data_IF_261705987053
#
_entry.id   IF_261705987053
#
_cell.length_a   1.000
_cell.length_b   1.000
_cell.length_c   1.000
_cell.angle_alpha   90.00
_cell.angle_beta   90.00
_cell.angle_gamma   90.00
#
_symmetry.space_group_name_H-M   'P 1'
#
loop_
_entity.id
_entity.type
_entity.pdbx_description
1 polymer ?
#
# COMPACT_ATOMS: atom_id res chain seq x y z
N UNK A 1 21.47 -58.83 -21.18
CA UNK A 1 21.45 -57.95 -20.92
C UNK A 1 20.92 -57.55 -19.21
N UNK A 2 22.27 -56.75 -18.66
CA UNK A 2 21.93 -56.74 -17.61
C UNK A 2 21.10 -55.96 -16.63
N UNK A 3 20.01 -56.74 -15.71
CA UNK A 3 19.05 -55.53 -15.19
C UNK A 3 19.54 -55.18 -13.96
N UNK A 4 20.17 -53.80 -13.96
CA UNK A 4 19.84 -53.40 -12.59
C UNK A 4 19.37 -53.38 -11.64
N UNK A 5 18.91 -54.47 -10.75
CA UNK A 5 18.38 -54.37 -9.27
C UNK A 5 19.14 -52.96 -8.49
N UNK A 6 18.23 -52.27 -8.32
CA UNK A 6 19.02 -51.16 -7.42
C UNK A 6 19.15 -51.80 -6.22
N UNK A 7 20.28 -51.07 -5.61
CA UNK A 7 20.86 -51.60 -4.23
C UNK A 7 20.01 -51.49 -2.90
N UNK A 8 19.65 -52.66 -2.47
CA UNK A 8 18.57 -52.66 -1.26
C UNK A 8 19.66 -52.19 -0.08
N UNK A 9 18.99 -51.13 0.72
CA UNK A 9 20.34 -50.96 1.29
C UNK A 9 20.16 -52.63 2.55
N UNK A 10 20.99 -52.75 2.69
CA UNK A 10 21.69 -54.03 3.34
C UNK A 10 20.98 -53.59 5.23
N UNK A 11 20.10 -54.31 5.32
CA UNK A 11 20.09 -54.21 6.82
C UNK A 11 18.28 -53.65 7.20
N UNK A 12 17.55 -53.39 6.27
CA UNK A 12 15.78 -53.30 6.60
C UNK A 12 15.20 -54.53 6.00
N UNK A 13 14.63 -54.63 7.17
CA UNK A 13 13.24 -56.16 7.25
C UNK A 13 12.24 -56.05 5.82
N UNK A 14 12.51 -56.64 5.12
CA UNK A 14 11.02 -56.43 4.33
C UNK A 14 10.11 -56.03 4.49
N UNK A 15 9.30 -56.83 5.61
CA UNK A 15 8.15 -56.50 6.31
C UNK A 15 8.00 -54.65 6.44
N UNK A 16 9.14 -54.32 7.49
CA UNK A 16 9.23 -52.77 7.44
C UNK A 16 9.09 -52.28 6.66
N UNK A 17 9.86 -52.59 5.35
CA UNK A 17 9.45 -51.65 4.02
C UNK A 17 8.24 -51.29 4.00
N UNK A 18 7.51 -53.07 3.46
CA UNK A 18 6.25 -52.62 3.10
C UNK A 18 5.56 -51.78 4.07
N UNK A 19 5.34 -52.27 5.38
CA UNK A 19 4.64 -51.64 6.27
C UNK A 19 5.02 -50.01 6.16
N UNK A 20 6.12 -49.53 6.03
CA UNK A 20 6.47 -48.09 5.78
C UNK A 20 6.24 -47.71 4.36
N UNK A 21 5.57 -48.33 3.72
CA UNK A 21 4.57 -48.14 2.26
C UNK A 21 3.23 -48.28 2.39
N UNK A 22 3.05 -48.98 2.51
CA UNK A 22 1.61 -48.98 3.08
C UNK A 22 1.19 -47.78 4.04
N UNK A 23 2.08 -47.30 5.14
CA UNK A 23 1.74 -46.12 6.17
C UNK A 23 1.49 -44.76 4.76
N UNK A 24 2.68 -44.67 3.95
CA UNK A 24 3.00 -43.44 2.84
C UNK A 24 1.48 -43.03 2.00
N UNK A 25 1.07 -44.67 1.56
CA UNK A 25 -0.08 -44.55 1.00
C UNK A 25 -1.56 -44.14 1.39
N UNK A 26 -1.38 -44.58 2.70
CA UNK A 26 -2.57 -44.57 3.74
C UNK A 26 -2.50 -42.83 3.96
N UNK A 27 -1.54 -42.66 4.60
CA UNK A 27 -1.61 -41.14 4.27
C UNK A 27 -1.62 -40.00 3.42
N UNK A 28 -1.32 -40.68 2.10
CA UNK A 28 -1.51 -39.67 0.42
C UNK A 28 -2.91 -39.93 0.43
N UNK A 29 -3.12 -41.07 0.72
CA UNK A 29 -5.32 -41.03 0.05
C UNK A 29 -5.87 -40.31 1.54
N UNK A 30 -5.16 -40.18 2.89
CA UNK A 30 -5.82 -39.16 3.89
C UNK A 30 -6.35 -37.50 3.07
N UNK A 31 -4.62 -37.36 3.01
CA UNK A 31 -4.14 -36.24 2.86
C UNK A 31 -5.11 -35.44 1.56
N UNK A 32 -5.26 -36.53 0.36
CA UNK A 32 -5.55 -36.49 -0.45
C UNK A 32 -7.74 -35.97 -0.55
N UNK A 33 -8.07 -36.74 0.41
CA UNK A 33 -9.53 -36.60 1.00
C UNK A 33 -9.95 -35.33 1.82
N UNK A 34 -8.43 -34.64 2.98
CA UNK A 34 -8.69 -33.46 3.53
C UNK A 34 -8.29 -32.49 2.56
N UNK A 35 -7.83 -32.65 1.81
CA UNK A 35 -7.29 -31.62 0.64
C UNK A 35 -8.44 -30.63 0.18
N UNK A 36 -9.12 -30.85 -0.39
CA UNK A 36 -10.75 -30.10 -0.81
C UNK A 36 -11.16 -29.15 0.04
N UNK A 37 -10.95 -29.73 1.13
CA UNK A 37 -11.66 -28.93 2.33
C UNK A 37 -10.91 -28.17 3.21
N UNK A 38 -9.63 -28.61 3.38
CA UNK A 38 -8.68 -27.39 3.94
C UNK A 38 -8.19 -26.40 2.61
N UNK A 39 -8.01 -26.56 1.15
CA UNK A 39 -7.40 -26.23 0.37
C UNK A 39 -7.97 -25.80 -0.97
N UNK A 40 -9.28 -26.36 -1.09
CA UNK A 40 -10.20 -26.17 -1.95
C UNK A 40 -10.31 -24.63 -2.44
N UNK A 41 -10.21 -23.62 -1.41
CA UNK A 41 -10.11 -22.27 -1.94
C UNK A 41 -9.39 -21.67 -2.88
N UNK A 42 -8.07 -22.66 -3.10
CA UNK A 42 -7.13 -22.29 -3.86
C UNK A 42 -7.59 -22.54 -5.07
N UNK A 43 -8.72 -23.51 -5.24
CA UNK A 43 -8.98 -23.50 -6.85
C UNK A 43 -10.19 -22.65 -7.36
N UNK A 44 -11.22 -22.35 -6.36
CA UNK A 44 -11.63 -20.76 -6.74
C UNK A 44 -11.55 -19.62 -7.33
N UNK A 45 -11.81 -18.77 -7.72
CA UNK A 45 -11.59 -17.99 -8.85
C UNK A 45 -12.26 -16.85 -8.00
N UNK A 46 -11.09 -15.35 -7.43
CA UNK A 46 -11.86 -14.20 -6.99
C UNK A 46 -13.10 -13.96 -7.10
N UNK A 47 -13.75 -14.00 -8.35
CA UNK A 47 -15.07 -13.88 -8.84
C UNK A 47 -15.78 -14.13 -7.95
N UNK A 48 -16.08 -15.67 -7.82
CA UNK A 48 -17.05 -16.40 -7.06
C UNK A 48 -16.57 -16.51 -5.79
N UNK A 49 -15.68 -15.80 -5.25
CA UNK A 49 -15.63 -15.43 -3.81
C UNK A 49 -16.16 -14.31 -3.14
N UNK A 50 -15.99 -13.44 -4.34
CA UNK A 50 -16.34 -11.77 -4.30
C UNK A 50 -17.84 -11.81 -4.37
N UNK A 51 -18.60 -12.85 -4.75
CA UNK A 51 -20.21 -13.09 -5.06
C UNK A 51 -20.83 -13.73 -3.81
N UNK A 52 -20.04 -14.27 -3.31
CA UNK A 52 -20.50 -14.80 -1.87
C UNK A 52 -20.27 -13.92 -0.68
N UNK A 53 -19.46 -13.06 -0.60
CA UNK A 53 -18.89 -11.89 0.14
C UNK A 53 -19.92 -10.54 0.25
N UNK A 54 -19.72 -9.84 -1.19
CA UNK A 54 -20.45 -8.98 -1.49
C UNK A 54 -22.07 -9.13 -2.51
N UNK A 55 -23.27 -8.57 -1.36
CA UNK A 55 -24.39 -8.82 -1.75
C UNK A 55 -24.32 -8.50 -3.59
N UNK A 56 -25.19 -9.56 -4.22
CA UNK A 56 -25.11 -9.30 -5.84
C UNK A 56 -25.79 -8.27 -6.06
N UNK A 57 -26.32 -7.09 -5.47
CA UNK A 57 -27.25 -6.13 -5.59
C UNK A 57 -26.54 -5.02 -5.19
N UNK A 58 -25.40 -3.80 -5.87
CA UNK A 58 -25.41 -2.47 -5.28
C UNK A 58 -26.62 -2.61 -4.41
N UNK A 59 -26.56 -1.99 -2.94
CA UNK A 59 -27.35 -1.45 -2.55
C UNK A 59 -27.31 -0.09 -3.33
N UNK A 60 -28.75 0.25 -3.50
CA UNK A 60 -29.19 1.60 -4.03
C UNK A 60 -28.57 2.56 -3.09
N UNK A 61 -27.47 3.62 -2.77
CA UNK A 61 -27.18 4.34 -2.02
C UNK A 61 -27.99 5.09 -1.86
N UNK A 62 -29.10 4.63 -0.88
CA UNK A 62 -29.98 6.08 -0.76
C UNK A 62 -29.34 7.28 -0.34
N UNK A 63 -30.16 8.30 -1.34
CA UNK A 63 -29.30 9.23 -0.50
C UNK A 63 -30.25 9.69 0.83
N UNK A 64 -29.31 10.04 1.67
CA UNK A 64 -29.54 10.07 2.95
C UNK A 64 -29.44 11.62 2.97
N UNK A 65 -31.04 12.09 2.74
CA UNK A 65 -31.14 13.37 2.57
C UNK A 65 -30.57 14.25 4.22
N UNK A 66 -29.21 15.11 3.72
CA UNK A 66 -28.79 15.41 4.81
C UNK A 66 -29.29 16.56 5.53
N UNK A 67 -30.00 16.64 6.91
CA UNK A 67 -30.14 18.18 7.39
C UNK A 67 -29.86 19.11 7.18
N UNK A 68 -30.17 20.39 6.94
CA UNK A 68 -29.42 21.49 6.03
C UNK A 68 -28.38 22.15 7.12
N UNK A 69 -28.47 21.96 8.53
CA UNK A 69 -27.88 22.59 9.31
C UNK A 69 -26.32 21.59 9.35
N UNK A 70 -26.27 20.44 8.83
CA UNK A 70 -25.19 19.54 8.36
C UNK A 70 -24.78 19.64 7.25
N UNK A 71 -24.99 20.82 6.44
CA UNK A 71 -24.87 20.55 5.17
C UNK A 71 -23.54 21.23 4.85
N UNK A 72 -22.70 21.14 4.90
CA UNK A 72 -21.11 21.35 4.51
C UNK A 72 -21.40 22.56 2.98
N UNK A 73 -20.73 23.74 3.42
CA UNK A 73 -21.13 24.87 2.32
C UNK A 73 -19.92 24.16 0.46
N UNK A 74 -21.20 24.62 -0.48
CA UNK A 74 -20.21 23.79 -1.58
C UNK A 74 -18.23 23.61 -1.72
N UNK A 75 -17.88 23.08 -1.93
CA UNK A 75 -16.58 23.09 -2.09
C UNK A 75 -15.91 23.83 -3.01
N UNK A 76 -15.95 25.02 -2.72
CA UNK A 76 -15.21 26.15 -3.97
C UNK A 76 -14.06 25.61 -4.49
N UNK A 77 -14.44 25.87 -5.89
CA UNK A 77 -13.22 25.25 -6.81
C UNK A 77 -11.97 25.72 -6.25
N UNK A 78 -10.70 24.43 -6.33
CA UNK A 78 -9.45 24.98 -5.51
C UNK A 78 -8.69 25.77 -6.35
N UNK A 79 -9.49 26.35 -7.48
CA UNK A 79 -8.81 27.25 -8.58
C UNK A 79 -9.10 28.88 -8.44
N UNK A 80 -9.77 28.76 -7.51
CA UNK A 80 -10.23 30.01 -6.57
C UNK A 80 -9.00 30.48 -5.94
N UNK A 81 -8.44 29.66 -5.07
CA UNK A 81 -7.57 29.70 -4.45
C UNK A 81 -6.09 29.94 -4.67
N UNK A 82 -5.67 28.54 -5.87
CA UNK A 82 -4.65 28.23 -6.08
C UNK A 82 -4.81 28.69 -7.68
N UNK A 83 -3.77 29.84 -7.73
CA UNK A 83 -3.50 30.04 -9.12
C UNK A 83 -1.84 29.65 -9.66
N UNK A 84 -1.82 29.00 -10.19
CA UNK A 84 -0.95 28.45 -10.87
C UNK A 84 -0.62 29.38 -12.33
N UNK A 85 0.75 30.33 -12.24
CA UNK A 85 1.14 30.80 -13.26
C UNK A 85 1.79 29.94 -14.26
N UNK A 86 2.39 30.97 -15.47
CA UNK A 86 2.97 30.18 -16.56
C UNK A 86 3.84 29.18 -16.85
N UNK A 87 4.22 28.19 -16.97
CA UNK A 87 5.94 27.84 -16.04
C UNK A 87 6.57 28.77 -17.20
N UNK A 88 8.12 28.60 -17.04
CA UNK A 88 9.29 29.20 -17.76
C UNK A 88 9.43 28.48 -19.21
N UNK A 89 9.63 28.91 -20.39
CA UNK A 89 10.13 28.43 -21.44
C UNK A 89 11.25 27.53 -21.46
N UNK A 90 11.26 26.74 -21.93
CA UNK A 90 12.15 25.15 -22.14
C UNK A 90 13.73 25.72 -22.33
N UNK A 91 14.78 25.73 -21.67
CA UNK A 91 16.05 26.05 -22.20
C UNK A 91 16.52 25.30 -23.69
N UNK A 92 17.08 26.05 -24.94
CA UNK A 92 17.27 24.89 -25.74
C UNK A 92 18.73 24.40 -26.07
N UNK A 93 19.25 24.94 -24.63
CA UNK A 93 21.01 24.00 -24.36
C UNK A 93 20.91 22.94 -23.53
N UNK A 94 21.56 21.99 -23.33
CA UNK A 94 21.66 21.07 -22.40
C UNK A 94 22.17 22.03 -20.78
N UNK A 95 22.73 22.64 -21.30
CA UNK A 95 23.85 23.13 -20.09
C UNK A 95 22.64 24.13 -19.38
N UNK A 96 21.96 24.81 -20.23
CA UNK A 96 20.81 25.60 -19.68
C UNK A 96 19.56 24.67 -19.13
N UNK A 97 19.74 23.62 -18.84
CA UNK A 97 18.59 22.68 -18.26
C UNK A 97 19.25 22.69 -16.88
N UNK A 98 20.12 23.35 -16.32
CA UNK A 98 20.98 23.02 -14.98
C UNK A 98 20.18 24.23 -14.29
N UNK A 99 19.56 23.99 -13.24
CA UNK A 99 18.93 24.77 -12.69
C UNK A 99 17.87 25.83 -13.06
N UNK A 100 17.21 25.59 -14.58
CA UNK A 100 16.92 26.38 -15.41
C UNK A 100 15.50 27.23 -14.30
N UNK A 101 15.36 26.16 -13.64
CA UNK A 101 13.73 26.75 -12.62
C UNK A 101 14.83 27.57 -11.50
N UNK A 102 15.50 26.60 -11.07
CA UNK A 102 15.40 27.09 -9.23
C UNK A 102 16.31 28.75 -9.50
N UNK A 103 17.15 29.12 -10.57
CA UNK A 103 17.97 30.34 -10.95
C UNK A 103 16.39 31.42 -11.14
N UNK A 104 15.29 31.41 -10.94
CA UNK A 104 14.07 32.29 -11.42
C UNK A 104 14.08 32.67 -10.00
N UNK A 105 13.48 33.92 -9.48
CA UNK A 105 13.10 34.60 -8.27
C UNK A 105 11.87 33.78 -7.57
N UNK A 106 10.27 33.27 -8.90
CA UNK A 106 9.35 33.13 -8.67
C UNK A 106 9.23 31.27 -8.13
N UNK A 107 10.37 30.88 -8.56
CA UNK A 107 10.87 29.31 -8.69
C UNK A 107 11.93 28.77 -7.80
N UNK A 108 12.12 29.74 -7.18
CA UNK A 108 13.33 29.82 -5.97
C UNK A 108 12.55 28.51 -4.99
N UNK A 109 13.40 27.37 -4.52
CA UNK A 109 13.04 26.22 -3.67
C UNK A 109 13.21 27.08 -2.38
N UNK A 110 14.35 27.66 -2.37
CA UNK A 110 14.48 28.65 -1.28
C UNK A 110 13.85 29.76 -0.49
N UNK A 111 12.67 29.34 -0.87
CA UNK A 111 11.24 30.57 0.12
C UNK A 111 12.13 31.65 1.28
N UNK A 112 12.56 30.60 1.97
CA UNK A 112 13.23 31.21 3.62
C UNK A 112 14.53 31.25 3.61
N UNK A 113 15.24 30.57 2.72
CA UNK A 113 16.90 30.95 2.60
C UNK A 113 17.52 30.53 3.75
N UNK A 114 19.26 30.96 4.13
CA UNK A 114 19.47 31.47 5.69
C UNK A 114 19.27 32.45 6.24
N UNK A 115 18.34 33.07 5.69
CA UNK A 115 17.40 34.40 6.73
C UNK A 115 16.26 33.44 7.42
N UNK A 116 15.95 32.55 7.82
CA UNK A 116 15.05 32.38 9.16
C UNK A 116 15.86 33.14 10.25
N UNK A 117 15.57 33.43 10.49
CA UNK A 117 15.85 34.99 11.63
C UNK A 117 14.79 34.03 12.62
N UNK A 118 15.14 33.11 13.72
CA UNK A 118 14.31 32.69 14.79
C UNK A 118 13.53 33.75 15.15
N UNK A 119 12.02 32.92 14.67
CA UNK A 119 11.14 34.10 15.49
C UNK A 119 11.58 34.40 17.08
N UNK A 120 11.99 35.83 17.35
CA UNK A 120 12.34 36.09 18.62
C UNK A 120 11.58 35.58 20.02
N UNK A 121 12.35 35.60 21.36
CA UNK A 121 11.62 34.90 22.32
C UNK A 121 10.11 34.72 22.42
N UNK A 122 9.01 34.05 22.45
CA UNK A 122 7.53 33.46 22.36
C UNK A 122 7.40 34.83 23.54
N UNK A 123 8.01 35.63 24.64
CA UNK A 123 7.30 36.46 25.19
C UNK A 123 7.73 38.16 24.24
N UNK A 124 8.63 38.09 23.62
CA UNK A 124 8.17 39.42 22.57
C UNK A 124 7.27 39.29 21.70
N UNK A 125 6.95 38.14 21.20
CA UNK A 125 5.99 37.91 19.58
C UNK A 125 4.32 37.94 20.73
N UNK A 126 4.08 37.69 21.81
CA UNK A 126 2.71 37.78 22.64
C UNK A 126 2.61 39.84 23.42
N UNK A 127 3.91 40.03 23.41
CA UNK A 127 3.95 41.64 23.73
C UNK A 127 3.60 40.89 25.41
N UNK A 128 4.10 40.12 26.07
CA UNK A 128 4.05 39.40 27.19
C UNK A 128 4.55 40.60 28.37
N UNK A 129 3.96 40.92 29.18
CA UNK A 129 5.23 41.69 30.12
C UNK A 129 5.81 41.18 30.91
N UNK A 130 6.88 41.64 31.81
CA UNK A 130 8.24 40.96 31.98
C UNK A 130 7.72 40.32 33.52
N UNK A 131 6.73 40.57 33.78
CA UNK A 131 6.38 40.59 35.11
C UNK A 131 5.45 39.02 35.27
N UNK A 132 5.49 38.60 33.97
CA UNK A 132 4.77 37.12 33.44
C UNK A 132 5.55 36.26 33.50
N UNK A 133 6.71 36.46 33.18
CA UNK A 133 7.88 35.35 33.95
C UNK A 133 8.71 35.29 34.61
N UNK A 134 8.48 34.20 35.27
CA UNK A 134 8.62 33.72 37.10
C UNK A 134 10.05 32.89 36.79
#
# INVERSE_FOLDING_TARGET
MATKVGRQVAGCNYVANDEIWKSHVHMEWSASKKWPQNWGFMTQTYKELASDVMPAKPKEKKEVQLPEQLRLPPITPIEKYIKVGNSPPYPKTTTGLVGWRSTKSDCRLEIYGAYAKGKGGLVKQLKWPQEGII
#
